data_IF_707558770852
#
_entry.id   IF_707558770852
#
_cell.length_a   1.000
_cell.length_b   1.000
_cell.length_c   1.000
_cell.angle_alpha   90.00
_cell.angle_beta   90.00
_cell.angle_gamma   90.00
#
_symmetry.space_group_name_H-M   'P 1'
#
loop_
_entity.id
_entity.type
_entity.pdbx_description
1 polymer ?
#
# COMPACT_ATOMS: atom_id res chain seq x y z
N UNK A 1 -3.59 20.24 -4.35
CA UNK A 1 -4.70 20.09 -4.42
C UNK A 1 -5.00 19.07 -6.08
N UNK A 2 -4.41 19.67 -7.03
CA UNK A 2 -4.16 18.86 -8.23
C UNK A 2 -3.96 17.29 -8.40
N UNK A 3 -2.57 17.03 -7.80
CA UNK A 3 -2.87 15.52 -7.68
C UNK A 3 -3.94 14.89 -7.24
N UNK A 4 -4.80 15.36 -5.56
CA UNK A 4 -5.40 14.61 -5.03
C UNK A 4 -7.05 15.08 -5.77
N UNK A 5 -7.02 15.78 -7.18
CA UNK A 5 -8.45 15.76 -7.49
C UNK A 5 -8.10 14.34 -8.78
N UNK A 6 -6.79 14.05 -9.22
CA UNK A 6 -6.77 13.41 -10.02
C UNK A 6 -6.90 12.05 -9.99
N UNK A 7 -6.33 11.43 -8.76
CA UNK A 7 -6.66 10.44 -7.44
C UNK A 7 -7.87 10.77 -7.80
N UNK A 8 -9.10 11.39 -6.43
CA UNK A 8 -10.37 11.21 -6.70
C UNK A 8 -11.41 10.95 -7.80
N UNK A 9 -10.73 11.47 -8.88
CA UNK A 9 -11.73 11.46 -10.19
C UNK A 9 -11.24 10.28 -10.92
N UNK A 10 -9.96 9.76 -10.43
CA UNK A 10 -9.50 8.99 -11.80
C UNK A 10 -9.35 9.49 -13.09
N UNK A 11 -9.34 10.99 -13.31
CA UNK A 11 -9.21 11.78 -14.61
C UNK A 11 -7.58 11.57 -15.56
N UNK A 12 -7.79 12.07 -16.78
CA UNK A 12 -6.34 11.89 -17.24
C UNK A 12 -5.63 12.99 -16.65
N UNK A 13 -4.28 12.77 -17.06
CA UNK A 13 -3.67 14.39 -16.52
C UNK A 13 -3.92 15.56 -17.41
N UNK A 14 -3.74 15.48 -18.36
CA UNK A 14 -4.64 16.42 -19.69
C UNK A 14 -5.87 17.16 -19.36
N UNK A 15 -6.61 16.22 -18.70
CA UNK A 15 -8.12 16.68 -18.39
C UNK A 15 -8.03 17.26 -16.60
N UNK A 16 -6.60 17.61 -16.39
CA UNK A 16 -7.22 18.36 -14.91
C UNK A 16 -7.51 20.04 -14.90
N UNK A 17 -8.72 20.01 -14.59
CA UNK A 17 -9.42 21.37 -13.82
C UNK A 17 -8.55 22.68 -14.11
N UNK A 18 -8.93 23.63 -14.82
CA UNK A 18 -8.56 25.12 -15.23
C UNK A 18 -8.45 25.95 -13.76
N UNK A 19 -8.57 25.49 -12.86
CA UNK A 19 -8.44 25.92 -11.18
C UNK A 19 -7.36 25.71 -10.84
N UNK A 20 -6.90 24.46 -11.40
CA UNK A 20 -5.31 23.97 -10.85
C UNK A 20 -4.08 24.44 -11.54
N UNK A 21 -2.90 24.50 -11.53
CA UNK A 21 -2.11 24.92 -12.01
C UNK A 21 -1.53 23.88 -13.71
N UNK A 22 -1.26 24.23 -14.25
CA UNK A 22 -1.15 23.14 -15.43
C UNK A 22 -0.45 21.97 -15.49
N UNK A 23 -1.44 20.87 -15.66
CA UNK A 23 -0.99 19.21 -15.53
C UNK A 23 0.29 19.05 -15.83
N UNK A 24 1.27 19.28 -16.52
CA UNK A 24 2.70 19.37 -16.68
C UNK A 24 3.09 19.59 -15.53
N UNK A 25 3.30 20.91 -14.63
CA UNK A 25 3.87 21.22 -13.28
C UNK A 25 3.00 20.29 -12.50
N UNK A 26 1.68 19.96 -12.36
CA UNK A 26 1.35 18.67 -11.54
C UNK A 26 2.14 17.87 -11.51
N UNK A 27 1.80 17.09 -12.90
CA UNK A 27 2.40 15.75 -13.01
C UNK A 27 4.48 15.78 -12.68
N UNK A 28 5.18 16.99 -12.87
CA UNK A 28 5.91 17.21 -12.80
C UNK A 28 6.74 17.22 -10.78
N UNK A 29 5.68 17.74 -10.41
CA UNK A 29 6.21 17.51 -8.70
C UNK A 29 5.16 16.18 -8.26
N UNK A 30 4.22 15.17 -9.16
CA UNK A 30 3.83 13.92 -8.52
C UNK A 30 5.06 13.33 -8.88
N UNK A 31 5.75 13.14 -10.16
CA UNK A 31 7.05 12.34 -10.42
C UNK A 31 8.00 12.87 -9.64
N UNK A 32 8.51 13.79 -9.26
CA UNK A 32 9.43 14.42 -8.59
C UNK A 32 9.41 13.75 -6.70
N UNK A 33 8.15 14.23 -6.18
CA UNK A 33 8.36 13.37 -5.03
C UNK A 33 8.33 12.38 -4.84
N UNK A 34 7.91 11.47 -6.04
CA UNK A 34 8.09 10.08 -5.49
C UNK A 34 9.58 9.06 -5.86
N UNK A 35 10.22 10.14 -6.69
CA UNK A 35 11.61 10.29 -7.16
C UNK A 35 12.20 10.11 -5.84
N UNK A 36 12.45 11.08 -5.78
CA UNK A 36 13.22 11.76 -4.70
C UNK A 36 12.95 11.57 -3.28
N UNK A 37 12.20 10.64 -2.41
CA UNK A 37 11.38 10.10 -1.81
C UNK A 37 10.97 11.15 -0.76
N UNK A 38 10.37 12.32 -1.10
CA UNK A 38 9.75 13.30 -0.41
C UNK A 38 8.16 12.68 -0.38
N UNK A 39 7.66 12.11 -0.85
CA UNK A 39 6.21 11.15 -1.03
C UNK A 39 6.33 10.50 0.39
N UNK A 40 7.06 9.87 0.32
CA UNK A 40 7.55 8.73 1.29
C UNK A 40 8.08 9.04 2.92
N UNK A 41 8.89 10.02 2.88
CA UNK A 41 8.72 11.13 3.92
C UNK A 41 7.46 11.88 4.72
N UNK A 42 7.15 12.65 3.48
CA UNK A 42 5.37 12.79 4.04
C UNK A 42 4.52 11.90 4.46
N UNK A 43 4.39 10.94 3.64
CA UNK A 43 4.16 9.91 4.11
C UNK A 43 3.84 9.20 5.47
N UNK A 44 5.18 8.94 5.95
CA UNK A 44 5.35 8.66 6.95
C UNK A 44 5.06 9.61 8.19
N UNK A 45 5.60 10.78 7.96
CA UNK A 45 5.24 12.23 9.44
C UNK A 45 3.90 12.24 9.78
N UNK A 46 2.96 12.37 8.19
CA UNK A 46 1.49 12.60 8.58
C UNK A 46 1.16 10.81 9.27
N UNK A 47 1.68 9.70 8.71
CA UNK A 47 1.26 8.34 9.76
C UNK A 47 1.54 8.77 11.42
N UNK A 48 2.48 9.40 11.69
CA UNK A 48 3.67 9.53 12.98
C UNK A 48 2.39 10.17 13.58
N UNK A 49 2.00 11.56 13.48
CA UNK A 49 1.00 12.42 13.62
C UNK A 49 -0.36 11.68 13.92
N UNK A 50 -1.01 10.99 13.16
CA UNK A 50 -2.23 10.53 13.02
C UNK A 50 -2.19 9.42 14.12
N UNK A 51 -1.35 8.48 14.54
CA UNK A 51 -0.77 7.45 15.18
C UNK A 51 -1.45 8.17 16.72
N UNK A 52 -0.28 9.51 16.67
CA UNK A 52 -0.36 10.07 18.22
C UNK A 52 -1.47 10.55 18.21
N UNK A 53 -2.52 11.12 17.71
CA UNK A 53 -3.73 11.78 17.36
C UNK A 53 -4.63 11.10 18.21
N UNK A 54 -4.44 9.63 17.79
CA UNK A 54 -5.25 8.23 18.06
C UNK A 54 -4.74 7.71 19.23
N UNK A 55 -3.88 8.13 20.04
CA UNK A 55 -3.44 7.96 21.60
C UNK A 55 -2.43 6.64 21.58
N UNK A 56 -1.57 6.43 20.09
CA UNK A 56 -1.08 5.41 19.91
C UNK A 56 0.86 6.54 19.94
N UNK A 57 1.79 5.18 20.04
CA UNK A 57 3.18 5.73 19.51
C UNK A 57 3.34 5.87 18.35
N UNK A 58 4.18 6.92 18.05
CA UNK A 58 4.92 7.07 16.82
C UNK A 58 4.94 6.17 15.40
N UNK A 59 5.43 5.49 15.68
CA UNK A 59 5.71 4.10 14.94
C UNK A 59 5.10 2.83 15.61
N UNK A 60 4.75 1.88 14.86
CA UNK A 60 3.97 0.75 15.25
C UNK A 60 4.82 -0.50 15.83
N UNK A 61 4.49 -1.03 16.54
CA UNK A 61 5.16 -2.42 17.12
C UNK A 61 4.42 -3.82 16.00
N UNK A 62 3.71 -3.42 15.61
CA UNK A 62 2.81 -4.25 14.71
C UNK A 62 2.21 -3.74 13.10
N UNK A 63 2.91 -4.73 12.60
CA UNK A 63 2.42 -4.35 10.78
C UNK A 63 1.87 -5.61 10.39
N UNK A 64 1.08 -5.91 9.01
CA UNK A 64 0.36 -6.61 8.39
C UNK A 64 0.78 -6.13 7.18
N UNK A 65 0.87 -7.60 6.31
CA UNK A 65 1.19 -7.94 5.09
C UNK A 65 -0.05 -8.11 4.44
N UNK A 66 -0.14 -7.93 2.93
CA UNK A 66 -1.41 -8.43 2.24
C UNK A 66 -1.10 -7.54 0.82
N UNK A 67 -1.25 -8.45 -0.67
CA UNK A 67 -1.74 -8.31 -1.49
C UNK A 67 -2.64 -8.40 -2.54
N UNK A 68 -3.00 -7.25 -3.05
CA UNK A 68 -4.03 -7.14 -4.27
C UNK A 68 -3.81 -7.30 -5.53
N UNK A 69 -4.10 -8.30 -6.40
CA UNK A 69 -3.83 -8.16 -8.00
C UNK A 69 -5.55 -7.34 -8.34
N UNK A 70 -4.65 -6.28 -9.64
CA UNK A 70 -5.55 -5.48 -9.96
C UNK A 70 -5.69 -5.40 -11.46
N UNK A 71 -6.18 -5.40 -12.33
CA UNK A 71 -6.23 -5.46 -13.62
C UNK A 71 -5.88 -4.55 -13.80
N UNK A 72 -4.73 -4.31 -15.19
CA UNK A 72 -4.30 -3.34 -15.91
C UNK A 72 -4.76 -3.06 -16.98
N UNK A 73 -4.62 -1.64 -17.43
CA UNK A 73 -5.26 -1.45 -18.89
C UNK A 73 -4.31 -1.73 -19.82
N UNK A 74 -4.98 -1.76 -20.97
CA UNK A 74 -4.74 -2.41 -22.72
C UNK A 74 -2.87 -1.85 -22.81
N UNK A 75 -2.69 -0.78 -22.62
CA UNK A 75 -1.92 0.08 -23.15
C UNK A 75 -0.54 -0.32 -22.01
N UNK A 76 -0.85 -0.73 -20.74
CA UNK A 76 0.07 -0.98 -19.64
C UNK A 76 1.16 -2.58 -20.66
N UNK A 77 2.10 -2.26 -20.83
CA UNK A 77 3.37 -3.55 -20.85
C UNK A 77 4.21 -4.00 -19.75
N UNK A 78 4.43 -2.68 -19.11
CA UNK A 78 5.71 -3.17 -18.38
C UNK A 78 5.31 -3.77 -17.40
N UNK A 79 5.67 -5.11 -16.77
CA UNK A 79 5.68 -5.44 -15.51
C UNK A 79 4.15 -5.79 -15.46
N UNK A 80 3.27 -6.41 -16.23
CA UNK A 80 2.05 -7.11 -16.41
C UNK A 80 2.31 -8.35 -16.24
N UNK A 81 1.67 -9.81 -15.99
CA UNK A 81 1.35 -10.83 -15.53
C UNK A 81 0.05 -11.04 -15.08
N UNK A 82 -0.05 -12.71 -15.50
CA UNK A 82 -1.60 -13.22 -15.64
C UNK A 82 -1.50 -13.76 -13.78
N UNK A 83 -2.24 -13.37 -12.76
CA UNK A 83 -2.58 -13.88 -11.72
C UNK A 83 -3.49 -15.13 -11.72
N UNK A 84 -2.42 -16.49 -11.50
CA UNK A 84 -3.07 -17.75 -11.86
C UNK A 84 -4.28 -18.63 -11.10
N UNK A 85 -4.25 -17.61 -9.90
CA UNK A 85 -5.56 -17.86 -8.84
C UNK A 85 -6.33 -17.28 -9.01
N UNK A 86 -6.58 -15.41 -9.21
CA UNK A 86 -7.61 -14.69 -9.17
C UNK A 86 -7.77 -14.44 -11.12
N UNK A 87 -7.12 -15.30 -12.05
CA UNK A 87 -6.71 -14.63 -13.29
C UNK A 87 -7.42 -13.62 -13.57
N UNK A 88 -6.46 -12.67 -13.16
CA UNK A 88 -6.35 -11.19 -13.12
C UNK A 88 -4.83 -10.63 -13.93
N UNK A 89 -5.51 -10.17 -15.27
CA UNK A 89 -3.94 -9.43 -16.49
C UNK A 89 -3.43 -8.29 -15.84
N UNK A 90 -2.83 -8.38 -14.61
CA UNK A 90 -2.21 -6.66 -14.32
C UNK A 90 -1.14 -6.75 -13.56
N UNK A 91 -1.76 -5.96 -12.53
CA UNK A 91 -0.68 -5.64 -11.38
C UNK A 91 -0.65 -6.59 -10.00
N UNK A 92 0.30 -6.78 -9.17
CA UNK A 92 -0.07 -7.23 -7.73
C UNK A 92 0.79 -5.84 -7.04
N UNK A 93 -0.27 -5.22 -6.38
CA UNK A 93 -0.46 -4.51 -4.85
C UNK A 93 0.25 -5.26 -3.66
N UNK A 94 1.38 -4.84 -3.29
CA UNK A 94 1.99 -5.35 -1.61
C UNK A 94 1.37 -4.25 -0.91
N UNK A 95 0.99 -3.95 -0.08
CA UNK A 95 1.01 -3.18 1.32
C UNK A 95 1.48 -3.90 2.32
N UNK A 96 2.16 -2.52 3.27
CA UNK A 96 2.31 -3.03 4.67
C UNK A 96 1.45 -2.09 5.66
N UNK A 97 0.80 -2.31 6.62
CA UNK A 97 -0.04 -1.92 7.27
C UNK A 97 0.11 -1.93 8.54
N UNK A 98 -0.53 -0.45 9.26
CA UNK A 98 -0.60 -0.42 11.49
C UNK A 98 -1.85 -1.07 11.35
N UNK A 99 -2.36 -1.29 12.50
CA UNK A 99 -3.14 -1.40 13.07
C UNK A 99 -4.73 -0.13 12.91
N UNK A 100 -3.91 0.63 12.62
CA UNK A 100 -5.01 1.72 11.92
C UNK A 100 -5.53 1.48 10.89
N UNK A 101 -4.39 0.60 10.20
CA UNK A 101 -4.75 0.81 8.57
C UNK A 101 -3.93 1.35 7.74
N UNK A 102 -3.02 2.05 8.23
CA UNK A 102 -1.86 3.34 7.78
C UNK A 102 -1.15 2.78 7.01
N UNK A 103 -0.77 3.25 5.80
CA UNK A 103 -0.01 2.63 4.20
C UNK A 103 1.50 3.17 5.45
N UNK A 104 2.73 2.09 5.45
CA UNK A 104 4.39 2.00 5.89
C UNK A 104 4.77 1.84 4.70
N UNK A 105 4.42 1.02 3.90
CA UNK A 105 5.39 0.58 2.81
C UNK A 105 4.21 -0.07 1.22
N UNK A 106 4.40 0.18 0.27
CA UNK A 106 4.05 -0.35 -1.04
C UNK A 106 5.08 -0.71 -1.47
N UNK A 107 4.78 -2.47 -2.55
CA UNK A 107 5.69 -2.53 -3.78
C UNK A 107 4.65 -2.84 -4.78
N UNK A 108 4.55 -2.68 -5.62
CA UNK A 108 4.04 -3.48 -7.07
C UNK A 108 4.90 -3.50 -8.12
N UNK A 109 4.15 -4.92 -8.88
CA UNK A 109 5.37 -6.00 -9.87
C UNK A 109 4.07 -6.85 -10.43
N UNK A 110 4.16 -7.21 -11.84
CA UNK A 110 3.55 -7.83 -12.52
C UNK A 110 2.88 -8.99 -11.63
N UNK A 111 1.47 -9.17 -12.04
CA UNK A 111 0.25 -10.35 -11.42
C UNK A 111 1.24 -11.89 -11.22
N UNK A 112 1.75 -12.03 -11.95
CA UNK A 112 2.31 -13.51 -12.34
C UNK A 112 2.96 -13.93 -11.30
N UNK A 113 4.25 -12.77 -10.66
CA UNK A 113 4.69 -12.93 -9.20
C UNK A 113 4.35 -13.69 -8.29
N UNK A 114 4.92 -14.68 -7.54
CA UNK A 114 4.28 -14.97 -6.13
C UNK A 114 4.63 -13.91 -4.82
N UNK A 115 3.54 -14.04 -4.53
CA UNK A 115 3.37 -12.75 -2.92
C UNK A 115 4.60 -12.83 -2.61
N UNK A 116 5.23 -14.37 -2.49
CA UNK A 116 6.54 -14.40 -1.12
C UNK A 116 7.31 -13.88 -1.69
N UNK A 117 7.99 -13.93 -2.99
CA UNK A 117 8.96 -13.58 -4.25
C UNK A 117 9.69 -12.32 -3.67
N UNK A 118 8.74 -11.11 -3.18
CA UNK A 118 8.65 -9.90 -3.34
C UNK A 118 8.33 -9.08 -2.24
N UNK A 119 7.96 -9.70 -1.01
CA UNK A 119 7.63 -9.48 0.46
C UNK A 119 8.47 -8.37 0.89
N UNK A 120 9.78 -9.04 0.42
CA UNK A 120 11.18 -8.86 1.09
C UNK A 120 11.50 -7.51 0.81
N UNK A 121 11.43 -6.82 -0.05
CA UNK A 121 11.56 -5.22 -0.66
C UNK A 121 10.95 -4.57 -0.17
N UNK A 122 9.36 -4.96 0.22
CA UNK A 122 8.37 -4.41 0.87
C UNK A 122 8.97 -4.06 2.79
N UNK A 123 9.78 -5.08 3.41
CA UNK A 123 10.06 -5.39 4.25
C UNK A 123 11.95 -4.40 4.70
N UNK A 124 12.40 -4.47 4.01
CA UNK A 124 13.39 -3.84 3.45
C UNK A 124 13.49 -1.75 3.56
N UNK A 125 12.58 -1.76 2.69
CA UNK A 125 12.25 -0.55 2.41
C UNK A 125 11.90 -0.04 4.08
N UNK A 126 10.76 -0.39 4.93
CA UNK A 126 10.45 -0.18 6.16
C UNK A 126 11.47 -0.09 7.36
N UNK A 127 12.35 -1.33 7.20
CA UNK A 127 13.30 -1.78 8.53
C UNK A 127 14.19 -0.43 9.12
N UNK A 128 14.94 0.62 7.77
CA UNK A 128 15.37 1.58 8.46
C UNK A 128 14.63 2.98 9.46
N UNK A 129 13.34 2.83 9.43
CA UNK A 129 12.75 3.82 10.29
C UNK A 129 11.22 3.44 11.24
N UNK A 130 11.29 1.78 11.35
CA UNK A 130 10.31 1.23 12.50
C UNK A 130 11.30 0.82 13.49
N UNK A 131 11.70 2.02 14.20
CA UNK A 131 13.16 1.01 15.30
C UNK A 131 11.97 0.24 16.30
N UNK A 132 10.45 0.27 16.30
CA UNK A 132 9.47 -0.57 17.33
C UNK A 132 9.28 -1.60 16.91
N UNK A 133 9.20 -2.23 15.48
CA UNK A 133 8.45 -3.08 14.92
C UNK A 133 9.07 -4.31 15.83
N UNK A 134 8.19 -4.99 16.07
CA UNK A 134 8.10 -6.47 16.97
C UNK A 134 7.54 -7.25 16.10
N UNK A 135 6.37 -7.33 15.36
CA UNK A 135 5.87 -8.51 15.09
C UNK A 135 5.11 -8.15 13.47
N UNK A 136 5.03 -9.07 12.73
CA UNK A 136 4.92 -8.68 11.21
C UNK A 136 3.63 -10.23 10.85
N UNK A 137 2.11 -9.84 10.54
CA UNK A 137 1.58 -10.56 10.36
C UNK A 137 1.45 -10.97 8.47
N UNK A 138 1.57 -12.10 8.48
CA UNK A 138 1.31 -12.39 6.70
C UNK A 138 0.39 -13.36 6.75
N UNK A 139 -0.13 -13.53 5.19
CA UNK A 139 -1.04 -14.63 5.23
C UNK A 139 -0.20 -15.90 4.68
N UNK A 140 -0.71 -17.34 5.31
CA UNK A 140 0.34 -18.53 4.36
C UNK A 140 0.32 -18.60 2.92
N UNK A 141 0.43 -17.71 2.05
CA UNK A 141 0.95 -17.57 1.00
C UNK A 141 2.47 -17.18 1.09
N UNK A 142 2.94 -16.23 2.24
CA UNK A 142 3.99 -15.85 2.19
C UNK A 142 5.09 -16.91 2.86
N UNK A 143 4.41 -18.15 3.08
CA UNK A 143 5.62 -18.90 4.41
C UNK A 143 6.37 -19.92 2.82
N UNK A 144 6.49 -19.55 1.16
CA UNK A 144 7.47 -20.13 0.50
C UNK A 144 8.15 -18.80 0.26
N UNK A 145 9.27 -18.94 0.18
CA UNK A 145 10.25 -18.18 -0.15
C UNK A 145 10.74 -16.70 0.73
N UNK A 146 9.52 -16.46 1.68
CA UNK A 146 9.66 -15.21 1.61
C UNK A 146 9.88 -15.27 3.43
N UNK A 147 9.56 -16.63 4.15
CA UNK A 147 9.85 -17.10 5.71
C UNK A 147 11.44 -17.11 5.47
N UNK A 148 11.74 -18.16 4.96
CA UNK A 148 13.10 -18.34 4.63
C UNK A 148 14.11 -16.90 4.72
N UNK A 149 13.97 -16.07 3.77
CA UNK A 149 14.36 -14.78 3.76
C UNK A 149 14.37 -14.28 4.97
N UNK A 150 13.47 -13.95 5.67
CA UNK A 150 13.00 -13.62 6.78
C UNK A 150 13.95 -14.11 7.82
N UNK A 151 14.49 -14.63 8.06
CA UNK A 151 14.72 -16.21 9.26
C UNK A 151 16.29 -15.96 8.87
N UNK A 152 16.84 -16.11 7.79
CA UNK A 152 18.03 -15.23 7.17
C UNK A 152 18.65 -14.05 7.41
N UNK A 153 18.20 -13.35 7.50
CA UNK A 153 18.10 -11.88 7.23
C UNK A 153 17.80 -11.05 8.22
N UNK A 154 16.59 -11.43 8.58
CA UNK A 154 15.96 -10.42 10.53
C UNK A 154 16.07 -11.14 11.41
N UNK A 155 16.98 -10.16 12.58
CA UNK A 155 17.10 -10.66 13.89
C UNK A 155 16.36 -10.34 15.00
N UNK A 156 15.28 -10.05 15.74
CA UNK A 156 14.50 -9.65 16.86
C UNK A 156 13.44 -9.54 16.28
N UNK A 157 12.64 -9.34 15.39
CA UNK A 157 11.38 -9.62 14.46
C UNK A 157 10.65 -10.76 14.85
N UNK A 158 9.13 -10.67 15.29
CA UNK A 158 8.56 -12.18 15.23
C UNK A 158 7.46 -12.20 13.75
N UNK A 159 7.67 -13.20 13.20
CA UNK A 159 6.56 -13.24 11.96
C UNK A 159 5.37 -14.00 12.51
N UNK A 160 4.55 -13.86 12.77
CA UNK A 160 3.33 -14.16 12.57
C UNK A 160 2.06 -14.77 11.28
N UNK A 161 2.06 -16.02 11.19
CA UNK A 161 1.14 -16.41 9.99
C UNK A 161 -0.23 -16.40 10.37
N UNK A 162 -1.36 -15.43 9.94
CA UNK A 162 -2.82 -15.77 10.06
C UNK A 162 -3.12 -16.71 9.20
N UNK A 163 -3.28 -18.12 9.75
CA UNK A 163 -3.93 -19.01 9.31
C UNK A 163 -5.39 -19.24 10.11
N UNK A 164 -6.26 -19.75 9.40
CA UNK A 164 -7.61 -20.05 9.82
C UNK A 164 -7.71 -21.09 10.74
N UNK A 165 -7.91 -21.13 12.06
CA UNK A 165 -8.08 -22.29 12.92
C UNK A 165 -9.23 -23.67 12.07
N UNK A 166 -8.32 -24.70 12.12
CA UNK A 166 -8.90 -25.65 10.95
C UNK A 166 -10.44 -26.54 11.44
N UNK A 167 -10.85 -25.90 12.30
CA UNK A 167 -12.36 -26.34 12.99
C UNK A 167 -13.44 -25.28 13.18
N UNK A 168 -13.06 -23.36 12.25
CA UNK A 168 -13.79 -22.69 11.68
C UNK A 168 -14.26 -22.52 10.94
N UNK A 169 -15.85 -23.11 11.09
CA UNK A 169 -16.83 -23.01 10.00
C UNK A 169 -17.39 -20.84 9.83
N UNK A 170 -17.36 -20.59 8.23
CA UNK A 170 -17.75 -19.19 8.19
C UNK A 170 -16.68 -18.59 8.22
N UNK A 171 -17.17 -17.23 8.67
CA UNK A 171 -15.87 -15.88 8.02
C UNK A 171 -15.38 -15.85 9.86
N UNK A 172 -14.21 -15.52 9.90
CA UNK A 172 -13.59 -16.12 11.40
C UNK A 172 -12.35 -14.90 11.18
N UNK A 173 -12.92 -13.62 11.92
CA UNK A 173 -11.70 -11.99 11.39
C UNK A 173 -10.92 -12.28 12.50
N UNK A 174 -9.66 -12.61 11.55
CA UNK A 174 -8.25 -12.72 12.07
C UNK A 174 -8.02 -11.64 12.81
N UNK A 175 -7.17 -11.36 14.16
CA UNK A 175 -7.06 -10.20 14.71
C UNK A 175 -6.17 -9.51 14.05
N UNK A 176 -6.40 -8.14 13.92
CA UNK A 176 -5.42 -7.70 12.91
C UNK A 176 -5.05 -7.61 11.68
N UNK A 177 -5.17 -8.85 11.20
CA UNK A 177 -5.11 -9.43 9.73
C UNK A 177 -5.91 -8.28 8.90
N UNK A 178 -7.09 -8.43 8.99
CA UNK A 178 -8.52 -7.53 8.83
C UNK A 178 -8.28 -6.11 8.23
N UNK A 179 -7.18 -5.30 8.88
CA UNK A 179 -6.52 -4.11 8.87
C UNK A 179 -6.22 -4.12 7.09
N UNK A 180 -5.70 -4.64 6.59
CA UNK A 180 -5.37 -4.42 5.66
C UNK A 180 -6.02 -5.02 4.44
N UNK A 181 -6.79 -5.88 4.45
CA UNK A 181 -8.07 -5.90 3.49
C UNK A 181 -9.12 -4.51 3.77
N UNK A 182 -9.07 -4.14 4.89
CA UNK A 182 -10.02 -2.56 4.89
C UNK A 182 -9.00 -1.92 4.25
N UNK A 183 -7.51 -1.87 4.17
CA UNK A 183 -7.39 -0.82 3.27
C UNK A 183 -6.70 -0.56 2.18
N UNK A 184 -7.13 -1.90 1.74
CA UNK A 184 -7.62 -2.16 0.39
C UNK A 184 -9.03 -1.91 -0.12
N UNK A 185 -10.10 -2.35 1.03
CA UNK A 185 -11.12 -1.70 0.85
C UNK A 185 -11.42 0.23 0.72
N UNK A 186 -10.11 0.87 0.95
CA UNK A 186 -10.23 2.08 0.94
C UNK A 186 -9.71 2.62 -0.24
N UNK A 187 -8.75 1.94 -0.77
CA UNK A 187 -8.22 2.14 -2.19
C UNK A 187 -9.45 2.36 -2.96
N UNK A 188 -10.25 1.25 -2.51
CA UNK A 188 -11.73 1.22 -3.53
C UNK A 188 -12.39 2.93 -3.93
N UNK A 189 -12.16 3.33 -2.74
CA UNK A 189 -13.20 4.85 -3.19
C UNK A 189 -12.77 5.76 -3.84
N UNK A 190 -11.28 5.89 -4.41
CA UNK A 190 -10.87 6.52 -5.45
C UNK A 190 -10.52 5.77 -6.81
N UNK A 191 -10.50 6.26 -7.71
CA UNK A 191 -11.58 6.05 -8.87
C UNK A 191 -9.97 5.54 -9.50
N UNK A 192 -9.06 6.39 -9.19
CA UNK A 192 -7.99 6.06 -9.86
C UNK A 192 -7.48 4.78 -9.63
N UNK A 193 -7.64 3.75 -8.50
CA UNK A 193 -7.47 2.43 -8.24
C UNK A 193 -8.07 1.45 -8.98
N UNK A 194 -9.44 1.69 -9.75
CA UNK A 194 -10.47 1.20 -10.18
C UNK A 194 -9.34 -0.05 -11.29
N UNK A 195 -8.50 0.38 -11.83
CA UNK A 195 -7.99 -0.34 -12.75
C UNK A 195 -6.02 0.37 -12.37
N UNK A 196 -5.28 -0.57 -12.59
CA UNK A 196 -3.61 0.41 -12.91
C UNK A 196 -3.85 0.99 -14.30
N UNK A 197 -3.62 2.33 -14.20
CA UNK A 197 -3.41 3.10 -15.44
C UNK A 197 -2.34 3.14 -15.78
N UNK A 198 -1.10 3.06 -15.15
CA UNK A 198 0.41 3.76 -14.67
C UNK A 198 1.43 2.77 -15.58
N UNK A 199 1.60 3.50 -16.59
CA UNK A 199 3.33 3.00 -17.37
C UNK A 199 3.96 2.24 -16.39
N UNK A 200 4.42 2.82 -15.40
CA UNK A 200 5.81 2.39 -14.39
C UNK A 200 5.33 1.81 -13.12
N UNK A 201 5.53 0.84 -12.47
CA UNK A 201 5.07 0.22 -11.03
C UNK A 201 5.47 1.95 -9.84
N UNK A 202 6.51 2.55 -10.16
CA UNK A 202 6.63 3.10 -9.36
C UNK A 202 5.35 4.36 -9.24
N UNK A 203 4.83 4.73 -10.16
CA UNK A 203 3.99 5.87 -10.41
C UNK A 203 2.22 4.59 -9.59
N UNK A 204 1.93 3.32 -9.80
CA UNK A 204 1.38 3.05 -9.06
C UNK A 204 1.23 2.93 -7.68
N UNK A 205 2.54 2.57 -7.19
CA UNK A 205 2.90 2.53 -5.63
C UNK A 205 2.69 4.36 -5.27
N UNK A 206 2.77 5.42 -5.95
CA UNK A 206 3.18 6.94 -5.60
C UNK A 206 1.10 7.56 -5.54
N UNK A 207 0.77 6.69 -6.14
CA UNK A 207 -0.82 6.51 -5.94
C UNK A 207 -1.14 6.26 -4.63
N UNK A 208 -0.72 5.17 -4.33
CA UNK A 208 -1.46 4.15 -2.96
C UNK A 208 -0.64 5.31 -1.83
N UNK A 209 0.15 5.96 -1.72
CA UNK A 209 0.81 6.55 -0.90
C UNK A 209 0.16 7.72 -0.56
N UNK A 210 -0.20 8.59 -1.76
CA UNK A 210 -0.96 9.90 -1.58
C UNK A 210 -2.61 9.46 -1.56
N UNK A 211 -2.82 8.14 -1.40
CA UNK A 211 -4.10 7.72 -1.11
C UNK A 211 -4.22 7.81 0.75
N UNK A 212 -3.25 7.02 1.07
CA UNK A 212 -3.43 7.19 2.39
C UNK A 212 -3.01 8.81 3.12
N UNK A 213 -2.18 9.48 2.10
CA UNK A 213 -2.43 11.09 2.97
C UNK A 213 -3.26 11.55 2.63
N UNK A 214 -4.30 11.65 1.54
CA UNK A 214 -5.84 11.77 1.60
C UNK A 214 -6.62 11.36 2.34
N UNK A 215 -6.77 9.92 2.85
CA UNK A 215 -7.29 9.29 4.34
C UNK A 215 -7.28 10.24 5.50
N UNK A 216 -5.91 10.03 5.51
CA UNK A 216 -5.27 10.95 6.92
C UNK A 216 -6.00 12.32 6.96
N UNK A 217 -5.33 12.94 5.69
CA UNK A 217 -6.34 14.03 5.71
C UNK A 217 -7.60 14.77 5.88
N UNK A 218 -8.65 13.66 5.21
CA UNK A 218 -9.90 13.34 5.81
C UNK A 218 -10.67 13.58 6.98
N UNK A 219 -9.62 12.42 7.70
CA UNK A 219 -10.29 12.01 9.60
C UNK A 219 -9.37 13.16 10.40
N UNK A 220 -8.90 14.26 9.71
CA UNK A 220 -8.55 15.32 10.10
C UNK A 220 -9.80 16.50 10.17
N UNK A 221 -10.32 16.90 8.80
CA UNK A 221 -11.15 17.90 8.69
C UNK A 221 -12.65 17.52 9.25
N UNK A 222 -13.01 15.95 9.46
CA UNK A 222 -13.66 15.36 10.22
C UNK A 222 -14.35 15.31 11.64
N UNK A 223 -13.39 15.70 12.38
CA UNK A 223 -13.06 15.87 13.81
C UNK A 223 -13.35 17.55 13.89
N UNK A 224 -13.12 18.67 12.95
CA UNK A 224 -13.38 19.64 13.38
C UNK A 224 -14.66 20.19 12.93
N UNK A 225 -15.41 19.89 12.62
CA UNK A 225 -17.02 19.93 12.46
C UNK A 225 -17.63 19.48 13.41
#
# INVERSE_FOLDING_TARGET
NGILSILRKGTQWRNLEKCYPSWQVVYYYFAKWGKDGTLERVNSELNKMERKRQGKQATPSLLSIDSQSVKSVAFVSEEKGIDGNKFINGRKRHIIVDTLGLVWGVVVHAADIHDGQKAHLLLEHCLGYLERMQKILVDDAYKKGFLQWFESTIIGLEIEFASRPPSSKGFVPIRWRWTVERTFGWLNFFRRHAKDYEKITKSSENWILWTNCQIILNRKTIQQN
#
